data_IF_824891263101
#
_entry.id   IF_824891263101
#
_cell.length_a   1.000
_cell.length_b   1.000
_cell.length_c   1.000
_cell.angle_alpha   90.00
_cell.angle_beta   90.00
_cell.angle_gamma   90.00
#
_symmetry.space_group_name_H-M   'P 1'
#
loop_
_entity.id
_entity.type
_entity.pdbx_description
1 polymer ?
#
# COMPACT_ATOMS: atom_id res chain seq x y z
N UNK A 1 6.91 -12.15 -31.03
CA UNK A 1 5.68 -11.86 -30.54
C UNK A 1 5.69 -10.74 -29.59
N UNK A 2 5.23 -9.57 -29.67
CA UNK A 2 5.13 -8.38 -28.30
C UNK A 2 4.34 -9.18 -26.91
N UNK A 3 4.79 -9.11 -25.94
CA UNK A 3 4.09 -9.88 -24.69
C UNK A 3 3.08 -9.03 -24.58
N UNK A 4 2.18 -9.52 -24.17
CA UNK A 4 0.63 -9.17 -24.11
C UNK A 4 0.46 -7.96 -22.48
N UNK A 5 -0.15 -6.56 -23.35
CA UNK A 5 -0.61 -6.04 -22.72
C UNK A 5 -1.95 -6.54 -21.92
N UNK A 6 -1.70 -6.32 -20.17
CA UNK A 6 -3.25 -6.63 -19.28
C UNK A 6 -3.54 -5.19 -18.71
N UNK A 7 -4.76 -5.11 -19.06
CA UNK A 7 -5.60 -4.08 -18.21
C UNK A 7 -6.57 -4.94 -17.43
N UNK A 8 -6.13 -3.99 -15.75
CA UNK A 8 -7.24 -4.65 -14.94
C UNK A 8 -8.04 -3.89 -14.22
N UNK A 9 -8.72 -4.22 -13.30
CA UNK A 9 -10.03 -3.14 -12.58
C UNK A 9 -10.16 -3.83 -11.44
N UNK A 10 -9.73 -2.99 -10.62
CA UNK A 10 -9.55 -2.91 -9.00
C UNK A 10 -10.89 -3.55 -8.54
N UNK A 11 -12.25 -3.20 -9.14
CA UNK A 11 -13.21 -3.80 -8.50
C UNK A 11 -13.22 -5.39 -8.97
N UNK A 12 -13.01 -5.83 -10.25
CA UNK A 12 -12.62 -7.18 -10.63
C UNK A 12 -11.73 -8.44 -9.53
N UNK A 13 -10.84 -7.70 -8.63
CA UNK A 13 -9.57 -7.83 -7.47
C UNK A 13 -10.41 -8.29 -6.68
N UNK A 14 -10.16 -9.95 -6.10
CA UNK A 14 -10.96 -10.08 -4.67
C UNK A 14 -9.65 -9.20 -3.85
N UNK A 15 -10.96 -8.52 -2.60
CA UNK A 15 -10.52 -7.93 -1.47
C UNK A 15 -9.67 -9.53 -0.15
N UNK A 16 -8.28 -9.23 0.02
CA UNK A 16 -7.99 -9.69 1.29
C UNK A 16 -8.56 -8.82 2.60
N UNK A 17 -8.83 -9.32 3.09
CA UNK A 17 -9.33 -8.95 4.40
C UNK A 17 -8.25 -9.37 5.52
N UNK A 18 -7.75 -8.27 6.13
CA UNK A 18 -6.52 -8.41 7.53
C UNK A 18 -6.99 -7.57 8.75
N UNK A 19 -6.11 -7.25 9.49
CA UNK A 19 -6.32 -7.09 10.95
C UNK A 19 -7.80 -6.83 11.11
N UNK A 20 -8.32 -8.07 11.62
CA UNK A 20 -10.12 -8.25 12.35
C UNK A 20 -10.92 -7.65 11.29
N UNK A 21 -10.63 -7.27 10.18
CA UNK A 21 -11.75 -6.81 8.79
C UNK A 21 -11.32 -5.15 8.30
N UNK A 22 -10.24 -4.45 9.23
CA UNK A 22 -9.88 -3.46 9.05
C UNK A 22 -9.00 -2.66 7.98
N UNK A 23 -8.22 -4.00 7.19
CA UNK A 23 -7.31 -4.11 6.37
C UNK A 23 -8.17 -4.08 5.38
N UNK A 24 -8.18 -3.78 3.91
CA UNK A 24 -8.58 -4.77 2.71
C UNK A 24 -7.22 -4.11 1.79
N UNK A 25 -6.84 -5.38 1.00
CA UNK A 25 -5.90 -4.99 0.49
C UNK A 25 -6.29 -5.68 -1.28
N UNK A 26 -6.22 -5.11 -2.32
CA UNK A 26 -6.44 -5.80 -3.25
C UNK A 26 -5.04 -6.16 -4.28
N UNK A 27 -4.28 -7.10 -4.06
CA UNK A 27 -3.42 -7.60 -5.34
C UNK A 27 -3.97 -7.45 -6.65
N UNK A 28 -3.98 -6.51 -7.49
CA UNK A 28 -4.22 -6.21 -8.53
C UNK A 28 -3.04 -6.87 -10.01
N UNK A 29 -1.96 -6.56 -9.94
CA UNK A 29 -0.42 -6.81 -10.46
C UNK A 29 0.87 -7.31 -9.34
N UNK A 30 0.65 -8.86 -9.89
CA UNK A 30 1.76 -9.52 -9.15
C UNK A 30 2.17 -10.65 -10.20
N UNK A 31 2.98 -11.65 -10.00
CA UNK A 31 3.44 -12.79 -10.39
C UNK A 31 2.38 -13.61 -11.17
N UNK A 32 1.52 -13.81 -10.08
CA UNK A 32 0.36 -15.12 -10.33
C UNK A 32 -0.70 -14.18 -11.86
N UNK A 33 -0.99 -12.76 -11.46
CA UNK A 33 -1.98 -12.36 -12.67
C UNK A 33 -1.57 -12.17 -13.67
N UNK A 34 0.12 -11.39 -13.60
CA UNK A 34 0.65 -10.70 -14.19
C UNK A 34 1.63 -11.31 -15.19
N UNK A 35 2.45 -12.25 -14.59
CA UNK A 35 3.95 -12.48 -14.67
C UNK A 35 4.75 -11.35 -14.45
N UNK A 36 4.49 -10.34 -13.52
CA UNK A 36 5.58 -9.47 -12.68
C UNK A 36 5.76 -9.37 -11.90
N UNK A 37 7.38 -9.65 -12.81
CA UNK A 37 8.58 -10.17 -11.76
C UNK A 37 9.21 -9.67 -10.81
N UNK A 38 9.29 -7.75 -11.16
CA UNK A 38 10.20 -7.07 -10.63
C UNK A 38 9.62 -6.16 -9.77
N UNK A 39 7.71 -5.96 -9.46
CA UNK A 39 7.17 -5.22 -8.86
C UNK A 39 5.62 -5.52 -8.83
N UNK A 40 4.71 -5.60 -7.35
CA UNK A 40 3.99 -5.55 -7.19
C UNK A 40 2.82 -4.23 -6.90
N UNK A 41 1.89 -4.36 -7.70
CA UNK A 41 0.90 -3.15 -7.23
C UNK A 41 -0.60 -3.77 -6.76
N UNK A 42 -1.04 -3.06 -5.89
CA UNK A 42 -1.88 -3.20 -4.83
C UNK A 42 -2.77 -1.84 -4.96
N UNK A 43 -3.81 -1.76 -4.15
CA UNK A 43 -4.51 -0.71 -3.63
C UNK A 43 -5.38 -1.44 -2.12
N UNK A 44 -4.69 -0.58 -0.91
CA UNK A 44 -5.01 -0.79 0.30
C UNK A 44 -6.02 0.02 0.67
N UNK A 45 -7.43 -0.41 1.58
CA UNK A 45 -8.03 0.73 2.43
C UNK A 45 -7.31 0.18 3.74
N UNK A 46 -7.48 1.22 4.99
CA UNK A 46 -7.79 1.06 6.26
C UNK A 46 -9.02 1.80 6.63
N UNK A 47 -9.44 1.46 7.50
CA UNK A 47 -10.78 2.06 8.74
C UNK A 47 -9.70 2.40 9.16
N UNK A 48 -10.84 3.90 9.57
CA UNK A 48 -10.37 5.33 10.53
C UNK A 48 -10.01 4.65 12.33
N UNK A 49 -9.16 5.29 12.67
CA UNK A 49 -8.41 5.01 13.94
C UNK A 49 -7.62 4.08 14.10
N UNK A 50 -6.69 3.30 13.17
CA UNK A 50 -5.97 2.74 13.25
C UNK A 50 -4.33 2.92 13.25
N UNK A 51 -3.89 2.51 14.01
CA UNK A 51 -2.54 2.93 14.34
C UNK A 51 -1.36 1.92 14.47
N UNK A 52 -0.22 2.04 13.88
CA UNK A 52 0.51 0.85 13.53
C UNK A 52 1.80 1.25 13.64
N UNK A 53 3.14 0.04 14.17
CA UNK A 53 3.75 1.06 14.29
C UNK A 53 4.66 -0.69 13.13
N UNK A 54 5.50 0.14 12.11
CA UNK A 54 6.18 -0.86 10.72
C UNK A 54 7.37 -0.82 11.21
N UNK A 55 8.06 -1.97 12.01
CA UNK A 55 9.78 -1.85 12.23
C UNK A 55 10.50 -2.88 10.98
N UNK A 56 11.51 -2.25 10.57
CA UNK A 56 12.82 -2.76 9.70
C UNK A 56 12.30 -3.22 8.36
N UNK A 57 11.08 -2.72 7.74
CA UNK A 57 10.25 -3.03 6.68
C UNK A 57 11.44 -3.65 5.24
N UNK A 58 11.37 -5.06 5.31
CA UNK A 58 11.76 -5.84 4.07
C UNK A 58 11.78 -5.43 2.64
N UNK A 59 10.82 -4.42 2.24
CA UNK A 59 10.78 -3.90 0.75
C UNK A 59 10.89 -2.67 0.58
N UNK A 60 11.20 -2.56 -0.56
CA UNK A 60 11.16 -1.33 -1.28
C UNK A 60 9.78 -0.85 -1.71
N UNK A 61 9.10 0.15 -1.20
CA UNK A 61 7.83 0.67 -1.52
C UNK A 61 7.90 1.93 -1.71
N UNK A 62 6.57 2.06 -2.76
CA UNK A 62 6.36 3.20 -2.92
C UNK A 62 4.71 3.47 -2.12
N UNK A 63 3.81 4.52 -1.78
CA UNK A 63 2.72 4.26 -1.23
C UNK A 63 1.89 5.88 -1.92
N UNK A 64 1.05 5.87 -2.19
CA UNK A 64 0.73 6.72 -2.96
C UNK A 64 -1.16 7.16 -2.27
N UNK A 65 -1.51 8.28 -2.07
CA UNK A 65 -2.47 8.27 -1.42
C UNK A 65 -4.10 8.85 -2.03
N UNK A 66 -4.75 7.97 -2.37
CA UNK A 66 -6.03 8.48 -3.10
C UNK A 66 -7.14 9.18 -2.48
N UNK A 67 -7.31 8.69 -1.18
CA UNK A 67 -8.36 8.77 0.00
C UNK A 67 -8.68 8.90 1.13
N UNK A 68 -9.05 9.93 1.92
CA UNK A 68 -8.57 9.84 3.10
C UNK A 68 -7.39 10.32 3.79
N UNK A 69 -6.97 10.59 4.97
CA UNK A 69 -5.44 10.90 5.70
C UNK A 69 -4.74 9.90 6.58
N UNK A 70 -3.79 10.03 6.60
CA UNK A 70 -2.79 8.98 7.66
C UNK A 70 -1.73 10.08 7.74
N UNK A 71 -1.66 10.12 9.31
CA UNK A 71 -0.35 10.60 9.36
C UNK A 71 1.19 9.58 9.73
N UNK A 72 2.15 9.48 9.67
CA UNK A 72 3.56 8.81 9.55
C UNK A 72 4.32 9.85 10.32
N UNK A 73 4.95 9.09 11.13
CA UNK A 73 6.17 9.43 11.95
C UNK A 73 7.28 8.67 11.93
N UNK A 74 8.20 9.31 11.88
CA UNK A 74 9.46 8.78 11.32
C UNK A 74 10.70 9.94 12.14
N UNK A 75 11.66 9.29 12.22
CA UNK A 75 13.41 10.50 12.62
C UNK A 75 12.58 11.59 13.34
N UNK A 76 11.55 11.19 14.22
CA UNK A 76 10.84 12.46 15.19
C UNK A 76 10.56 13.56 14.26
N UNK A 77 10.20 13.51 12.81
CA UNK A 77 8.99 14.01 12.50
C UNK A 77 7.61 13.38 12.13
N UNK A 78 6.47 14.34 12.01
CA UNK A 78 5.23 14.01 11.88
C UNK A 78 4.85 14.09 10.29
N UNK A 79 4.43 13.65 9.14
CA UNK A 79 3.77 14.12 7.99
C UNK A 79 2.66 13.38 7.72
N UNK A 80 1.22 14.67 7.80
CA UNK A 80 0.45 13.88 7.52
C UNK A 80 0.10 13.96 5.95
N UNK A 81 -0.39 13.02 5.08
CA UNK A 81 -0.65 12.43 3.90
C UNK A 81 -2.50 12.30 4.04
N UNK A 82 -1.73 13.08 2.32
CA UNK A 82 -3.04 13.48 2.09
C UNK A 82 -3.44 13.27 0.44
N UNK A 83 -4.52 13.20 0.07
CA UNK A 83 -4.92 12.88 -1.48
C UNK A 83 -3.71 13.83 -2.83
N UNK A 84 -2.93 12.98 -3.44
CA UNK A 84 -1.37 13.03 -3.90
C UNK A 84 -0.07 13.15 -3.34
N UNK A 85 -0.42 12.55 -1.89
CA UNK A 85 0.88 12.72 -1.41
C UNK A 85 1.81 11.18 -1.70
N UNK A 86 2.92 10.80 -1.32
CA UNK A 86 3.33 9.92 -1.65
C UNK A 86 4.69 9.48 -0.88
N UNK A 87 4.44 8.55 -0.18
CA UNK A 87 5.46 8.42 0.86
C UNK A 87 6.50 6.88 0.60
N UNK A 88 7.62 6.92 0.19
CA UNK A 88 8.95 6.22 -0.10
C UNK A 88 9.40 5.61 0.93
N UNK A 89 9.88 4.28 1.18
CA UNK A 89 11.02 3.81 1.91
C UNK A 89 11.68 2.64 1.54
N UNK A 90 12.85 2.29 1.53
CA UNK A 90 13.61 1.41 1.55
C UNK A 90 13.65 0.14 2.42
N UNK A 91 13.96 -0.69 2.20
CA UNK A 91 14.45 -2.24 3.28
C UNK A 91 15.37 -1.33 4.34
N UNK A 92 14.71 -1.38 5.75
CA UNK A 92 15.40 -1.24 7.04
C UNK A 92 14.63 -0.10 7.84
N UNK A 93 13.83 0.70 6.84
CA UNK A 93 12.79 1.64 7.60
C UNK A 93 12.08 1.08 8.55
N UNK A 94 11.84 2.06 9.66
CA UNK A 94 10.88 1.97 10.60
C UNK A 94 9.98 3.15 10.85
N UNK A 95 8.89 3.58 10.73
CA UNK A 95 8.04 3.92 10.69
C UNK A 95 6.94 3.66 11.67
N UNK A 96 6.15 5.14 12.14
CA UNK A 96 4.68 4.79 13.01
C UNK A 96 3.48 5.13 11.90
N UNK A 97 2.44 4.62 11.79
CA UNK A 97 1.74 5.45 11.03
C UNK A 97 0.23 5.46 11.55
N UNK A 98 -0.42 6.20 11.27
CA UNK A 98 -1.68 6.64 11.92
C UNK A 98 -3.10 7.30 11.10
N UNK A 99 -4.34 6.21 10.82
CA UNK A 99 -5.47 6.61 10.06
C UNK A 99 -6.18 7.21 10.77
N UNK A 100 -6.63 8.45 10.02
CA UNK A 100 -7.36 9.36 9.79
C UNK A 100 -8.78 8.74 10.20
N UNK A 101 -9.93 9.50 10.97
CA UNK A 101 -11.32 8.86 11.81
C UNK A 101 -11.92 8.27 10.52
N UNK A 102 -11.76 8.35 9.44
CA UNK A 102 -12.69 8.31 8.55
C UNK A 102 -12.22 7.27 7.41
N UNK A 103 -11.23 7.04 7.65
CA UNK A 103 -10.10 5.89 7.00
C UNK A 103 -8.87 6.51 5.73
N UNK A 104 -8.46 5.47 5.22
CA UNK A 104 -7.58 6.09 4.18
C UNK A 104 -7.61 5.45 2.93
N UNK A 105 -7.51 5.06 1.95
CA UNK A 105 -6.97 4.03 0.33
C UNK A 105 -5.90 4.91 0.23
N UNK A 106 -4.98 3.67 -0.62
CA UNK A 106 -3.64 4.62 -0.83
C UNK A 106 -3.18 3.28 -2.41
N UNK A 107 -2.75 3.34 -3.27
CA UNK A 107 -1.88 2.70 -4.24
C UNK A 107 -0.55 2.19 -2.96
N UNK A 108 0.16 1.16 -3.19
CA UNK A 108 1.16 0.15 -3.04
C UNK A 108 1.67 0.20 -4.35
N UNK A 109 2.82 0.59 -4.65
CA UNK A 109 4.18 -0.59 -5.85
C UNK A 109 5.34 -0.97 -4.87
N UNK A 110 5.39 -2.14 -4.59
CA UNK A 110 6.80 -2.92 -4.05
C UNK A 110 7.43 -3.89 -4.56
N UNK A 111 9.11 -3.69 -4.32
CA UNK A 111 9.96 -4.63 -4.89
C UNK A 111 10.52 -5.51 -3.92
N UNK A 112 10.68 -6.54 -3.76
CA UNK A 112 10.17 -7.42 -4.85
C UNK A 112 8.54 -8.06 -4.64
N UNK A 113 8.16 -7.82 -5.71
CA UNK A 113 6.65 -8.63 -5.74
C UNK A 113 5.78 -9.48 -5.09
N UNK A 114 5.04 -8.50 -4.34
CA UNK A 114 3.92 -9.70 -3.17
C UNK A 114 2.70 -10.11 -3.94
N UNK A 115 2.40 -11.26 -3.51
CA UNK A 115 1.07 -12.08 -3.82
C UNK A 115 -0.24 -11.76 -3.04
#
# INVERSE_FOLDING_TARGET
>A
MSEPIKVFNVHDTPAIIEEEGREQIRRIVTMKSADAKAFSFHVTHFDGGHERFNANVKDEEVLFILDGEMTVSYDGEEHCLRPGSTLYFKPGASFQHKVGVQGVTFVVVCSPPRE
#
